data_IF_663266291680
#
_entry.id   IF_663266291680
#
_cell.length_a   1.000
_cell.length_b   1.000
_cell.length_c   1.000
_cell.angle_alpha   90.00
_cell.angle_beta   90.00
_cell.angle_gamma   90.00
#
_symmetry.space_group_name_H-M   'P 1'
#
loop_
_entity.id
_entity.type
_entity.pdbx_description
1 polymer ?
#
# COMPACT_ATOMS: atom_id res chain seq x y z
N UNK A 1 18.24 19.61 1.03
CA UNK A 1 17.03 19.42 0.21
C UNK A 1 15.72 20.31 0.73
N UNK A 2 14.38 20.14 -0.23
CA UNK A 2 13.04 20.79 0.96
C UNK A 2 12.78 19.21 1.27
N UNK A 3 12.08 19.89 2.28
CA UNK A 3 10.85 18.82 3.25
C UNK A 3 9.90 18.14 2.52
N UNK A 4 9.76 16.74 2.72
CA UNK A 4 8.72 16.04 1.73
C UNK A 4 7.24 17.10 1.82
N UNK A 5 6.52 17.77 2.79
CA UNK A 5 5.12 18.34 2.15
C UNK A 5 5.58 19.81 1.54
N UNK A 6 7.02 20.23 1.10
CA UNK A 6 7.48 21.19 0.10
C UNK A 6 6.96 20.71 -0.96
N UNK A 7 8.00 19.28 -1.11
CA UNK A 7 7.84 18.26 -2.26
C UNK A 7 6.73 18.48 -2.79
N UNK A 8 5.98 18.13 -2.06
CA UNK A 8 4.21 17.94 -2.52
C UNK A 8 3.39 18.83 -3.16
N UNK A 9 4.02 19.51 -2.98
CA UNK A 9 2.95 21.14 -2.55
C UNK A 9 3.80 21.46 -4.06
N UNK A 10 4.88 21.36 -4.22
CA UNK A 10 5.76 22.35 -5.16
C UNK A 10 6.71 21.36 -6.64
N UNK A 11 6.17 20.18 -6.35
CA UNK A 11 6.59 18.76 -7.30
C UNK A 11 6.27 19.67 -9.19
N UNK A 12 5.36 20.30 -9.06
CA UNK A 12 4.55 20.65 -10.52
C UNK A 12 4.47 22.39 -10.31
N UNK A 13 4.72 22.83 -11.49
CA UNK A 13 3.83 24.43 -11.70
C UNK A 13 3.88 23.79 -13.99
N UNK A 14 2.59 24.86 -13.90
CA UNK A 14 2.40 24.70 -15.16
C UNK A 14 3.42 26.42 -15.57
N UNK A 15 4.21 25.80 -16.16
CA UNK A 15 5.57 26.80 -16.34
C UNK A 15 4.38 27.73 -18.14
N UNK A 16 3.93 26.86 -18.98
CA UNK A 16 3.60 27.95 -19.96
C UNK A 16 2.63 28.89 -19.83
N UNK A 17 1.79 28.69 -18.77
CA UNK A 17 0.38 29.25 -18.43
C UNK A 17 0.56 30.21 -17.16
N UNK A 18 1.90 29.92 -15.98
CA UNK A 18 2.08 30.36 -14.63
C UNK A 18 1.34 29.78 -14.30
N UNK A 19 0.77 29.20 -13.91
CA UNK A 19 -1.18 28.62 -13.26
C UNK A 19 0.04 28.02 -12.07
N UNK A 20 -1.05 27.92 -11.24
CA UNK A 20 0.02 27.24 -9.58
C UNK A 20 -0.75 25.74 -9.81
N UNK A 21 -1.65 25.22 -10.34
CA UNK A 21 -1.79 23.88 -10.48
C UNK A 21 -1.86 23.49 -12.10
N UNK A 22 -1.55 22.08 -12.44
CA UNK A 22 -1.33 21.77 -14.06
C UNK A 22 -2.66 21.84 -14.46
N UNK A 23 -3.01 22.04 -15.83
CA UNK A 23 -4.44 21.57 -16.19
C UNK A 23 -4.53 20.00 -16.51
N UNK A 24 -5.93 19.40 -16.70
CA UNK A 24 -6.19 17.91 -17.19
C UNK A 24 -6.09 18.29 -18.57
N UNK A 25 -5.42 17.51 -19.33
CA UNK A 25 -5.57 16.65 -20.58
C UNK A 25 -6.19 15.43 -20.60
N UNK A 26 -7.16 15.97 -21.19
CA UNK A 26 -8.48 14.57 -21.84
C UNK A 26 -8.11 14.21 -22.87
N UNK A 27 -7.26 14.73 -24.06
CA UNK A 27 -7.54 14.03 -25.13
C UNK A 27 -6.75 12.45 -25.23
N UNK A 28 -7.41 11.84 -26.24
CA UNK A 28 -6.52 10.22 -25.90
C UNK A 28 -5.41 10.48 -26.82
N UNK A 29 -5.45 11.26 -28.17
CA UNK A 29 -4.79 11.03 -29.32
C UNK A 29 -4.29 12.67 -29.07
N UNK A 30 -3.17 12.64 -30.09
CA UNK A 30 -2.38 14.09 -30.13
C UNK A 30 -1.76 14.26 -31.34
N UNK A 31 -1.53 15.21 -31.79
CA UNK A 31 -1.14 15.40 -33.19
C UNK A 31 0.58 15.76 -33.35
N UNK A 32 0.68 14.44 -34.38
CA UNK A 32 2.49 14.32 -34.95
C UNK A 32 2.66 15.56 -35.70
N UNK A 33 4.22 15.82 -35.41
CA UNK A 33 4.89 16.79 -36.25
C UNK A 33 4.52 15.76 -37.91
N UNK A 34 4.69 16.45 -38.67
CA UNK A 34 4.38 16.49 -40.32
C UNK A 34 5.87 16.26 -40.67
N UNK A 35 6.92 16.86 -40.27
CA UNK A 35 8.29 16.77 -41.29
C UNK A 35 9.02 15.81 -40.72
N UNK A 36 8.39 14.61 -39.71
CA UNK A 36 9.16 13.53 -39.01
C UNK A 36 9.80 14.66 -37.84
N UNK A 37 9.88 13.14 -37.19
CA UNK A 37 9.77 13.27 -35.30
C UNK A 37 8.99 12.70 -34.75
N UNK A 38 8.82 12.17 -33.38
CA UNK A 38 7.70 11.83 -32.33
C UNK A 38 7.34 13.48 -31.74
N UNK A 39 6.38 13.46 -31.38
CA UNK A 39 5.92 14.50 -30.53
C UNK A 39 6.17 13.96 -29.29
N UNK A 40 6.26 14.78 -28.10
CA UNK A 40 6.26 14.81 -26.92
C UNK A 40 5.28 13.84 -26.23
N UNK A 41 3.65 13.87 -26.81
CA UNK A 41 2.81 12.76 -26.39
C UNK A 41 1.93 12.38 -27.47
N UNK A 42 1.33 11.01 -28.04
CA UNK A 42 1.16 10.54 -28.98
C UNK A 42 -0.50 9.97 -28.71
N UNK A 43 -0.41 9.07 -27.93
CA UNK A 43 -1.99 8.83 -27.71
C UNK A 43 -1.79 7.96 -25.70
N UNK A 44 -3.17 8.52 -25.17
CA UNK A 44 -2.88 8.13 -24.03
C UNK A 44 -2.69 7.30 -23.23
N UNK A 45 -2.98 6.04 -24.25
CA UNK A 45 -2.72 3.99 -23.52
C UNK A 45 -1.17 4.66 -23.22
N UNK A 46 -0.20 5.07 -23.71
CA UNK A 46 1.08 5.45 -23.77
C UNK A 46 1.84 6.15 -22.73
N UNK A 47 1.18 7.59 -23.25
CA UNK A 47 1.68 8.99 -22.33
C UNK A 47 0.28 9.73 -22.26
N UNK A 48 0.38 10.49 -21.33
CA UNK A 48 -0.61 11.79 -21.22
C UNK A 48 -0.03 12.49 -20.23
N UNK A 49 -0.47 14.03 -20.70
CA UNK A 49 0.35 14.83 -19.61
C UNK A 49 0.06 14.75 -18.37
N UNK A 50 -1.12 15.10 -17.73
CA UNK A 50 -2.01 15.24 -16.48
C UNK A 50 -1.28 13.73 -16.00
N UNK A 51 -1.24 12.67 -16.35
CA UNK A 51 -0.94 10.91 -15.70
C UNK A 51 0.84 11.36 -15.60
N UNK A 52 1.61 11.89 -16.62
CA UNK A 52 2.88 12.07 -16.54
C UNK A 52 3.18 12.77 -15.31
N UNK A 53 2.31 14.00 -14.87
CA UNK A 53 2.73 15.02 -13.77
C UNK A 53 2.62 14.20 -12.51
N UNK A 54 0.97 13.29 -12.38
CA UNK A 54 1.01 12.61 -11.41
C UNK A 54 2.54 11.45 -11.14
N UNK A 55 3.35 10.81 -12.18
CA UNK A 55 3.73 9.77 -11.99
C UNK A 55 5.52 10.57 -11.69
N UNK A 56 5.84 12.25 -12.00
CA UNK A 56 6.66 12.68 -11.99
C UNK A 56 6.78 13.22 -10.10
N UNK A 57 5.71 13.50 -10.11
CA UNK A 57 5.19 14.11 -8.30
C UNK A 57 5.02 12.65 -7.52
N UNK A 58 4.71 11.62 -8.00
CA UNK A 58 4.88 10.13 -7.35
C UNK A 58 6.42 9.79 -7.10
N UNK A 59 7.29 10.03 -8.36
CA UNK A 59 8.65 9.54 -8.15
C UNK A 59 9.43 10.73 -7.26
N UNK A 60 8.96 11.94 -7.12
CA UNK A 60 9.82 12.80 -6.52
C UNK A 60 9.65 12.04 -4.91
N UNK A 61 8.38 12.05 -4.66
CA UNK A 61 7.88 11.23 -3.05
C UNK A 61 8.51 10.27 -2.34
N UNK A 62 8.73 9.09 -3.37
CA UNK A 62 9.17 8.03 -3.80
C UNK A 62 10.87 7.86 -3.36
N UNK A 63 11.66 8.91 -3.97
CA UNK A 63 13.12 9.30 -4.03
C UNK A 63 13.44 8.26 -5.64
N UNK A 64 12.81 8.12 -6.10
CA UNK A 64 12.40 7.37 -7.11
C UNK A 64 13.19 7.89 -8.63
N UNK A 65 13.30 7.38 -9.89
CA UNK A 65 13.82 7.96 -10.72
C UNK A 65 12.61 7.66 -11.74
N UNK A 66 11.85 6.56 -11.37
CA UNK A 66 11.10 6.10 -12.63
C UNK A 66 9.67 5.93 -11.90
N UNK A 67 8.51 6.27 -11.75
CA UNK A 67 6.77 5.59 -11.00
C UNK A 67 6.07 6.01 -12.44
N UNK A 68 5.37 5.23 -12.18
CA UNK A 68 3.79 4.81 -13.19
C UNK A 68 2.61 4.21 -12.71
N UNK A 69 1.59 5.54 -12.98
CA UNK A 69 0.19 4.76 -12.62
C UNK A 69 -0.53 4.62 -13.11
N UNK A 70 -1.27 3.86 -12.37
CA UNK A 70 -2.18 2.65 -12.57
C UNK A 70 -3.54 2.85 -12.41
N UNK A 71 -4.21 1.75 -12.80
CA UNK A 71 -5.89 2.43 -12.53
C UNK A 71 -6.41 1.47 -11.00
N UNK A 72 -5.59 0.99 -11.03
CA UNK A 72 -5.59 0.26 -9.52
C UNK A 72 -4.62 -0.33 -8.93
N UNK A 73 -4.41 -0.36 -7.79
CA UNK A 73 -3.37 -0.95 -6.52
C UNK A 73 -3.40 -2.09 -7.64
N UNK A 74 -4.00 -3.45 -7.88
CA UNK A 74 -3.99 -4.57 -8.31
C UNK A 74 -3.37 -4.33 -9.21
N UNK A 75 -3.56 -3.50 -10.72
CA UNK A 75 -2.90 -3.40 -11.83
C UNK A 75 -1.13 -3.24 -11.83
N UNK A 76 -0.76 -2.47 -10.41
CA UNK A 76 0.30 -2.22 -10.28
C UNK A 76 0.72 -2.97 -10.05
N UNK A 77 0.40 -3.83 -8.98
CA UNK A 77 1.12 -5.38 -8.20
C UNK A 77 1.59 -6.33 -9.64
N UNK A 78 0.59 -6.60 -10.44
CA UNK A 78 0.44 -7.40 -11.57
C UNK A 78 1.30 -7.01 -12.96
N UNK A 79 2.02 -5.84 -12.95
CA UNK A 79 2.44 -5.43 -13.82
C UNK A 79 4.01 -5.52 -13.28
N UNK A 80 4.23 -5.56 -12.32
CA UNK A 80 5.59 -5.96 -11.34
C UNK A 80 5.75 -7.52 -11.47
N UNK A 81 4.62 -8.91 -11.21
CA UNK A 81 4.43 -9.66 -11.35
C UNK A 81 4.19 -10.30 -12.69
N UNK A 82 3.85 -9.34 -13.66
CA UNK A 82 4.05 -10.09 -15.20
C UNK A 82 5.23 -10.10 -15.54
N UNK A 83 5.71 -9.27 -14.72
CA UNK A 83 7.70 -9.50 -15.43
C UNK A 83 8.19 -11.19 -15.22
N UNK A 84 7.44 -11.51 -14.63
CA UNK A 84 8.09 -12.71 -14.06
C UNK A 84 7.75 -14.06 -15.41
N UNK A 85 8.63 -15.08 -15.79
CA UNK A 85 8.45 -15.86 -16.78
C UNK A 85 7.63 -17.31 -16.23
N UNK A 86 7.89 -18.32 -17.17
CA UNK A 86 7.19 -19.75 -16.59
C UNK A 86 8.82 -20.56 -16.29
N UNK A 87 8.71 -20.87 -15.30
CA UNK A 87 9.80 -21.41 -14.15
C UNK A 87 10.41 -20.79 -13.38
N UNK A 88 10.08 -19.70 -13.29
CA UNK A 88 10.21 -18.36 -11.75
C UNK A 88 9.52 -19.03 -11.06
N UNK A 89 9.72 -18.33 -9.55
CA UNK A 89 9.20 -18.54 -8.17
C UNK A 89 8.99 -17.22 -7.57
N UNK A 90 8.34 -17.07 -6.49
CA UNK A 90 8.29 -15.84 -6.22
C UNK A 90 8.36 -16.22 -4.47
N UNK A 91 9.01 -15.69 -3.20
CA UNK A 91 8.68 -15.34 -2.37
C UNK A 91 7.90 -14.93 -1.56
N UNK A 92 6.55 -15.24 -1.02
CA UNK A 92 5.53 -14.33 -0.81
C UNK A 92 5.53 -14.38 1.14
N UNK A 93 5.51 -13.18 1.76
CA UNK A 93 5.20 -12.92 3.41
C UNK A 93 3.70 -13.16 3.22
N UNK A 94 3.09 -14.04 4.50
CA UNK A 94 1.51 -14.14 4.92
C UNK A 94 2.13 -13.17 6.53
N UNK A 95 0.73 -12.97 6.83
CA UNK A 95 -0.63 -12.45 5.52
C UNK A 95 -0.06 -11.16 4.64
N UNK A 96 -0.90 -11.54 4.09
CA UNK A 96 -0.85 -10.54 2.35
C UNK A 96 -2.12 -10.14 2.01
N UNK A 97 -2.26 -8.82 1.62
CA UNK A 97 -3.37 -8.56 0.79
C UNK A 97 -3.79 -9.42 0.18
N UNK A 98 -5.50 -9.50 0.48
CA UNK A 98 -6.22 -10.64 0.13
C UNK A 98 -5.92 -10.66 -1.58
N UNK A 99 -6.17 -9.58 -2.45
CA UNK A 99 -5.73 -9.43 -3.67
C UNK A 99 -4.17 -9.93 -4.36
N UNK A 100 -3.24 -9.30 -3.42
CA UNK A 100 -2.15 -10.49 -3.93
C UNK A 100 -2.25 -11.64 -3.73
N UNK A 101 -2.52 -11.99 -2.55
CA UNK A 101 -2.87 -13.57 -2.15
C UNK A 101 -3.44 -14.20 -3.65
N UNK A 102 -4.75 -13.68 -4.07
CA UNK A 102 -5.07 -14.04 -5.01
C UNK A 102 -4.16 -13.94 -6.74
N UNK A 103 -3.61 -13.24 -7.08
CA UNK A 103 -2.23 -13.56 -7.79
C UNK A 103 -1.74 -14.80 -7.76
N UNK A 104 -0.78 -14.63 -6.38
CA UNK A 104 0.53 -15.48 -5.88
C UNK A 104 -0.67 -17.01 -6.22
N UNK A 105 -1.97 -17.28 -5.86
CA UNK A 105 -2.20 -18.98 -5.85
C UNK A 105 -3.26 -18.95 -6.60
N UNK A 106 -3.78 -17.98 -8.00
CA UNK A 106 -4.52 -17.96 -8.77
C UNK A 106 -3.58 -17.78 -10.41
N UNK A 107 -3.31 -16.37 -10.54
CA UNK A 107 -2.66 -16.13 -11.93
C UNK A 107 -1.47 -16.72 -12.29
N UNK A 108 -0.26 -16.80 -11.51
CA UNK A 108 0.96 -16.84 -11.18
C UNK A 108 1.09 -18.31 -11.56
N UNK A 109 0.37 -19.27 -10.97
CA UNK A 109 0.29 -20.60 -11.54
C UNK A 109 -0.31 -21.39 -12.57
N UNK A 110 -1.09 -20.16 -13.20
CA UNK A 110 -1.64 -20.48 -14.64
C UNK A 110 -0.51 -19.72 -15.68
N UNK A 111 0.24 -19.06 -15.27
CA UNK A 111 1.81 -18.71 -15.91
C UNK A 111 3.34 -19.26 -15.74
N UNK A 112 2.89 -20.21 -14.76
CA UNK A 112 3.61 -21.63 -14.60
C UNK A 112 4.74 -21.35 -13.73
N UNK A 113 4.41 -20.14 -12.99
CA UNK A 113 5.38 -19.43 -11.94
C UNK A 113 4.77 -19.69 -10.55
N UNK A 114 5.42 -20.38 -9.29
CA UNK A 114 5.39 -20.93 -8.21
C UNK A 114 5.55 -19.81 -7.28
N UNK A 115 4.61 -19.71 -5.91
CA UNK A 115 4.94 -19.03 -5.07
C UNK A 115 5.17 -19.95 -3.54
N UNK A 116 6.07 -19.30 -2.99
CA UNK A 116 6.30 -19.82 -1.75
C UNK A 116 5.83 -19.10 -0.44
N UNK A 117 5.13 -19.22 0.09
CA UNK A 117 4.61 -18.43 1.44
C UNK A 117 5.45 -18.25 2.74
N UNK A 118 5.60 -17.74 2.99
CA UNK A 118 6.65 -17.41 4.65
C UNK A 118 5.70 -16.61 5.54
N UNK A 119 5.68 -17.12 6.79
CA UNK A 119 4.61 -16.84 7.91
C UNK A 119 5.79 -15.35 8.47
N UNK A 120 6.92 -15.83 8.29
CA UNK A 120 7.73 -14.27 8.99
C UNK A 120 9.16 -14.17 7.80
N UNK A 121 9.34 -12.75 7.21
CA UNK A 121 9.88 -12.66 6.38
C UNK A 121 11.52 -12.45 7.24
N UNK A 122 11.52 -12.36 8.43
CA UNK A 122 12.82 -11.50 9.13
C UNK A 122 13.00 -13.10 9.54
N UNK A 123 12.55 -14.34 8.90
CA UNK A 123 13.32 -16.04 9.33
C UNK A 123 14.02 -16.22 7.93
N UNK A 124 14.00 -15.53 6.83
CA UNK A 124 14.56 -16.30 5.70
C UNK A 124 15.83 -16.12 5.99
N UNK A 125 16.44 -17.50 5.42
CA UNK A 125 17.93 -18.19 5.46
C UNK A 125 18.26 -18.16 3.92
N UNK A 126 19.05 -18.46 3.61
CA UNK A 126 19.70 -18.84 2.22
C UNK A 126 19.12 -19.98 1.60
N UNK A 127 18.63 -21.06 2.55
CA UNK A 127 17.80 -22.61 2.15
C UNK A 127 16.31 -22.35 1.24
N UNK A 128 15.70 -20.58 1.89
CA UNK A 128 14.55 -20.22 1.29
C UNK A 128 14.40 -20.29 -0.09
N UNK A 129 15.69 -19.86 -0.70
CA UNK A 129 15.90 -19.58 -2.04
C UNK A 129 16.52 -20.64 -2.74
N UNK A 130 16.08 -20.77 -4.08
CA UNK A 130 16.84 -21.78 -5.43
C UNK A 130 17.18 -20.69 -6.77
N UNK A 131 17.74 -21.62 -7.49
CA UNK A 131 17.93 -21.09 -8.49
C UNK A 131 16.26 -20.42 -9.48
N UNK A 132 15.01 -20.76 -9.27
CA UNK A 132 14.17 -19.96 -9.50
C UNK A 132 13.68 -18.68 -9.23
N UNK A 133 14.48 -18.34 -7.52
CA UNK A 133 13.64 -17.50 -7.42
C UNK A 133 13.55 -15.92 -7.77
N UNK A 134 12.98 -15.16 -7.81
CA UNK A 134 13.09 -13.72 -8.61
C UNK A 134 12.75 -12.37 -8.11
N UNK A 135 11.72 -12.90 -7.13
CA UNK A 135 10.93 -11.45 -6.51
C UNK A 135 10.59 -12.39 -5.06
N UNK A 136 11.35 -11.63 -3.97
CA UNK A 136 10.36 -11.09 -2.76
C UNK A 136 9.58 -10.25 -2.51
N UNK A 137 8.43 -10.58 -2.21
CA UNK A 137 7.38 -9.59 -2.32
C UNK A 137 6.93 -9.72 -0.84
N UNK A 138 6.49 -8.54 -0.26
CA UNK A 138 6.11 -7.88 1.00
C UNK A 138 5.75 -6.84 1.27
N UNK A 139 4.86 -6.75 2.38
CA UNK A 139 4.08 -6.12 3.12
C UNK A 139 4.61 -5.78 4.38
N UNK A 140 4.70 -4.19 4.48
CA UNK A 140 5.39 -3.99 5.87
C UNK A 140 5.44 -2.90 5.79
N UNK A 141 4.25 -2.39 7.24
CA UNK A 141 3.42 -3.32 7.77
C UNK A 141 2.55 -4.36 7.39
N UNK A 142 2.24 -5.68 7.87
CA UNK A 142 1.10 -6.74 7.26
C UNK A 142 0.25 -6.77 7.53
N UNK A 143 -1.04 -6.56 6.47
CA UNK A 143 -2.23 -6.74 6.62
C UNK A 143 -2.72 -7.62 6.65
N UNK A 144 -3.63 -7.88 7.93
CA UNK A 144 -4.17 -6.83 8.55
C UNK A 144 -3.36 -7.15 10.27
N UNK A 145 -2.24 -8.07 10.66
CA UNK A 145 -2.22 -8.45 11.59
C UNK A 145 -0.29 -7.49 12.35
N UNK A 146 -0.36 -6.17 11.33
CA UNK A 146 0.66 -5.18 11.28
C UNK A 146 2.13 -5.57 11.83
N UNK A 147 2.58 -6.97 11.37
CA UNK A 147 3.81 -7.75 11.60
C UNK A 147 4.43 -6.60 11.00
N UNK A 148 6.12 -6.41 11.32
CA UNK A 148 6.83 -5.58 10.63
C UNK A 148 8.16 -6.89 9.97
N UNK A 149 8.54 -6.65 9.19
CA UNK A 149 9.82 -7.19 8.10
C UNK A 149 10.51 -5.94 7.96
N UNK A 150 12.00 -6.40 8.18
CA UNK A 150 13.14 -5.60 8.22
C UNK A 150 13.66 -5.87 6.40
N UNK A 151 13.10 -4.43 5.76
CA UNK A 151 13.35 -4.52 4.53
C UNK A 151 15.09 -4.59 4.32
N UNK A 152 15.91 -4.03 5.04
CA UNK A 152 17.36 -4.24 4.73
C UNK A 152 17.48 -5.62 4.97
N UNK A 153 17.29 -6.37 5.93
CA UNK A 153 18.03 -7.73 5.97
C UNK A 153 17.39 -8.61 4.88
N UNK A 154 16.16 -7.91 4.23
CA UNK A 154 15.69 -8.90 3.24
C UNK A 154 16.38 -8.74 1.94
N UNK A 155 16.51 -7.64 1.84
CA UNK A 155 17.12 -7.41 0.42
C UNK A 155 18.37 -7.82 0.85
N UNK A 156 19.21 -7.76 1.49
CA UNK A 156 20.82 -8.14 1.81
C UNK A 156 20.69 -9.64 1.50
N UNK A 157 19.57 -10.17 1.99
CA UNK A 157 19.58 -11.84 1.99
C UNK A 157 18.97 -11.95 0.09
N UNK A 158 18.26 -11.45 -0.42
CA UNK A 158 17.78 -11.25 -1.32
C UNK A 158 18.57 -11.29 -2.67
N UNK A 159 19.09 -10.26 -2.78
CA UNK A 159 20.39 -9.85 -3.44
C UNK A 159 21.53 -10.93 -3.99
N UNK A 160 21.59 -11.26 -2.60
CA UNK A 160 22.72 -12.60 -2.70
C UNK A 160 22.28 -13.43 -3.34
N UNK A 161 21.07 -13.93 -3.96
CA UNK A 161 20.74 -14.67 -4.46
C UNK A 161 20.13 -14.16 -6.00
N UNK A 162 20.36 -12.50 -6.31
CA UNK A 162 19.98 -12.30 -7.75
C UNK A 162 18.43 -12.02 -7.41
N UNK A 163 17.48 -12.23 -6.62
CA UNK A 163 16.50 -11.99 -6.61
C UNK A 163 15.98 -10.11 -6.28
N UNK A 164 15.05 -9.83 -7.05
CA UNK A 164 14.76 -8.39 -6.37
C UNK A 164 13.47 -8.57 -5.29
N UNK A 165 13.85 -7.50 -4.67
CA UNK A 165 12.55 -7.31 -3.56
C UNK A 165 11.67 -5.95 -4.18
N UNK A 166 10.44 -6.67 -3.61
CA UNK A 166 9.26 -5.62 -4.01
C UNK A 166 8.95 -5.31 -2.72
N UNK A 167 8.61 -4.08 -2.27
CA UNK A 167 7.27 -3.78 -1.13
C UNK A 167 6.55 -3.11 -1.55
N UNK A 168 5.33 -3.58 -1.13
CA UNK A 168 3.96 -3.32 -1.07
C UNK A 168 3.75 -1.65 0.23
N UNK A 169 4.22 -0.58 0.04
CA UNK A 169 4.08 0.35 0.69
C UNK A 169 2.96 1.02 1.01
N UNK A 170 1.50 0.61 0.75
CA UNK A 170 0.08 0.88 0.76
C UNK A 170 0.08 1.88 2.36
N UNK A 171 0.34 1.21 3.32
CA UNK A 171 0.01 1.63 4.68
C UNK A 171 1.04 2.79 4.82
N UNK A 172 1.96 3.00 4.86
CA UNK A 172 3.10 4.17 5.21
C UNK A 172 3.16 4.77 4.85
N UNK A 173 3.08 4.62 3.34
CA UNK A 173 3.21 5.48 1.88
C UNK A 173 4.90 6.06 2.22
N UNK A 174 5.21 6.97 1.13
CA UNK A 174 6.19 7.76 0.91
C UNK A 174 6.66 8.64 2.52
N UNK A 175 5.94 9.37 2.75
CA UNK A 175 5.69 10.09 4.00
C UNK A 175 6.23 9.66 4.96
N UNK A 176 5.85 8.27 5.47
CA UNK A 176 6.50 7.67 6.70
C UNK A 176 7.49 6.29 6.48
N UNK A 177 7.10 6.10 5.42
CA UNK A 177 8.46 4.43 5.10
C UNK A 177 9.17 4.82 3.59
N UNK A 178 10.00 5.19 3.49
CA UNK A 178 10.49 4.87 1.70
C UNK A 178 11.76 3.66 1.35
N UNK A 179 10.90 2.19 0.99
CA UNK A 179 11.28 1.16 1.03
C UNK A 179 12.76 1.67 -0.35
N UNK A 180 12.67 2.14 -1.30
CA UNK A 180 14.16 2.46 -2.20
C UNK A 180 15.18 2.65 -1.75
N UNK A 181 15.13 3.73 -0.53
CA UNK A 181 16.04 4.13 0.38
C UNK A 181 16.44 3.09 1.12
N UNK A 182 15.69 2.21 1.18
CA UNK A 182 15.98 0.87 2.42
C UNK A 182 17.09 -0.43 1.67
N UNK A 183 16.83 0.40 0.28
CA UNK A 183 17.37 -0.86 -1.08
C UNK A 183 16.53 -1.76 -1.25
N UNK A 184 15.18 -1.62 -1.19
CA UNK A 184 14.23 -2.55 -1.95
C UNK A 184 14.13 -1.74 -3.63
N UNK A 185 14.31 -2.73 -4.42
CA UNK A 185 14.22 -2.71 -5.69
C UNK A 185 12.95 -2.13 -6.45
N UNK A 186 11.94 -2.71 -5.86
CA UNK A 186 10.36 -1.83 -6.24
C UNK A 186 9.37 -1.61 -5.35
N UNK A 187 8.96 -0.33 -5.55
CA UNK A 187 7.70 -0.23 -4.57
C UNK A 187 6.42 -0.38 -5.20
N UNK A 188 5.43 -0.88 -4.40
CA UNK A 188 3.84 -0.77 -5.02
C UNK A 188 2.94 -0.03 -4.18
N UNK A 189 2.26 0.69 -4.41
CA UNK A 189 1.07 1.38 -3.91
C UNK A 189 -0.17 1.36 -4.54
N UNK A 190 -1.49 0.86 -3.34
CA UNK A 190 -2.75 1.18 -3.97
C UNK A 190 -2.69 2.64 -3.28
N UNK A 191 -3.17 3.42 -4.63
CA UNK A 191 -3.27 4.87 -4.49
C UNK A 191 -4.77 5.10 -3.92
N UNK A 192 -5.47 4.35 -4.55
CA UNK A 192 -6.67 3.98 -3.37
C UNK A 192 -7.04 4.76 -2.12
N UNK A 193 -5.70 4.21 -1.69
CA UNK A 193 -5.89 4.59 -0.26
C UNK A 193 -5.28 5.77 0.53
N UNK A 194 -4.26 6.08 1.43
CA UNK A 194 -3.54 7.01 1.79
C UNK A 194 -3.28 7.84 0.62
N UNK A 195 -2.98 7.35 0.10
CA UNK A 195 -2.70 9.01 -1.48
C UNK A 195 -3.67 9.17 -2.31
N UNK A 196 -4.76 8.65 -2.08
CA UNK A 196 -6.10 9.20 -2.44
C UNK A 196 -6.33 10.14 -1.46
N UNK A 197 -6.95 9.17 -0.68
CA UNK A 197 -7.13 9.62 1.18
C UNK A 197 -8.88 10.26 1.22
N UNK A 198 -9.59 10.04 0.14
CA UNK A 198 -10.81 11.17 0.27
C UNK A 198 -12.08 9.52 -0.05
N UNK A 199 -11.88 8.44 -0.49
CA UNK A 199 -12.57 7.16 -1.11
C UNK A 199 -13.34 7.55 -2.29
N UNK A 200 -12.55 8.67 -2.81
CA UNK A 200 -13.36 8.27 -4.62
C UNK A 200 -12.61 8.35 -5.62
N UNK A 201 -10.88 8.01 -5.63
CA UNK A 201 -10.02 7.67 -6.41
C UNK A 201 -9.84 6.20 -6.31
N UNK A 202 -9.97 5.14 -7.54
CA UNK A 202 -9.06 3.92 -7.77
C UNK A 202 -7.95 4.62 -8.32
N UNK A 203 -6.35 3.76 -7.88
CA UNK A 203 -5.78 3.60 -8.48
C UNK A 203 -4.40 3.20 -7.56
N UNK A 204 -3.47 2.65 -8.97
CA UNK A 204 -2.02 2.44 -8.32
C UNK A 204 -1.01 2.73 -8.49
N UNK A 205 0.50 2.73 -7.93
CA UNK A 205 1.60 3.49 -8.15
C UNK A 205 2.56 2.08 -8.42
N UNK A 206 3.75 2.31 -9.14
CA UNK A 206 5.08 1.39 -9.28
C UNK A 206 5.73 2.32 -9.41
N UNK A 207 7.15 2.31 -8.07
CA UNK A 207 8.28 2.96 -8.35
C UNK A 207 9.46 2.53 -8.18
N UNK A 208 10.80 2.94 -9.32
CA UNK A 208 11.49 1.89 -9.04
C UNK A 208 12.77 3.13 -9.26
N UNK A 209 14.04 2.52 -9.03
CA UNK A 209 15.75 2.76 -9.47
C UNK A 209 15.91 1.82 -10.42
N UNK A 210 15.58 0.68 -11.42
CA UNK A 210 15.86 0.37 -12.23
C UNK A 210 15.19 0.39 -13.67
N UNK A 211 16.35 0.84 -14.40
CA UNK A 211 15.58 1.04 -15.95
C UNK A 211 14.95 0.55 -16.57
N UNK A 212 15.87 -1.04 -16.50
CA UNK A 212 15.06 -2.24 -17.23
C UNK A 212 14.37 -2.90 -16.78
N UNK A 213 13.54 -2.73 -15.19
CA UNK A 213 12.48 -3.07 -14.80
C UNK A 213 11.26 -1.91 -14.92
N UNK A 214 12.14 -0.37 -15.15
CA UNK A 214 11.13 0.99 -15.35
C UNK A 214 10.67 0.74 -17.04
N UNK A 215 11.22 -0.19 -17.75
CA UNK A 215 11.04 -0.60 -19.17
C UNK A 215 9.60 -1.45 -19.18
N UNK A 216 10.28 -2.27 -18.17
CA UNK A 216 9.57 -3.95 -18.78
C UNK A 216 7.53 -2.65 -17.68
N UNK A 217 7.86 -2.41 -16.70
CA UNK A 217 6.50 -1.81 -15.78
C UNK A 217 5.68 -0.96 -17.08
N UNK A 218 6.67 0.18 -17.71
CA UNK A 218 5.85 0.85 -18.69
C UNK A 218 4.99 -0.07 -20.00
N UNK A 219 6.07 -1.05 -20.14
CA UNK A 219 5.30 -1.83 -21.49
C UNK A 219 4.26 -2.52 -20.70
N UNK A 220 4.49 -2.98 -20.28
CA UNK A 220 3.16 -3.63 -19.09
C UNK A 220 1.84 -2.88 -18.68
N UNK A 221 2.20 -1.34 -18.32
CA UNK A 221 0.83 -0.74 -18.30
C UNK A 221 0.36 -0.14 -20.17
N UNK A 222 1.22 -0.12 -20.88
CA UNK A 222 0.89 0.51 -22.00
C UNK A 222 -0.33 -0.98 -22.43
N UNK A 223 0.31 -2.29 -22.36
CA UNK A 223 0.11 -3.71 -23.31
C UNK A 223 -1.42 -3.79 -22.69
N UNK A 224 -1.26 -3.92 -21.63
CA UNK A 224 -2.19 -4.07 -20.54
C UNK A 224 -3.93 -2.91 -20.55
N UNK A 225 -3.08 -1.64 -20.79
CA UNK A 225 -3.99 -1.05 -20.76
C UNK A 225 -4.54 -0.05 -19.34
N UNK A 226 -4.01 -0.56 -18.41
CA UNK A 226 -4.54 -0.31 -17.17
C UNK A 226 -4.26 0.99 -16.37
N UNK A 227 -3.85 2.36 -17.08
CA UNK A 227 -3.28 3.21 -17.04
C UNK A 227 -4.00 3.98 -16.28
N UNK A 228 -3.89 5.31 -15.33
CA UNK A 228 -4.87 5.75 -14.46
C UNK A 228 -5.01 7.20 -15.39
N UNK A 229 -6.64 7.14 -15.17
CA UNK A 229 -6.96 8.15 -16.07
C UNK A 229 -6.89 10.05 -15.65
N UNK A 230 -6.95 10.73 -16.45
CA UNK A 230 -6.23 12.19 -16.34
C UNK A 230 -6.63 12.87 -15.55
N UNK A 231 -8.21 12.75 -15.25
CA UNK A 231 -9.17 12.96 -13.75
C UNK A 231 -8.74 12.71 -12.61
N UNK A 232 -8.44 11.32 -12.75
CA UNK A 232 -8.08 10.65 -11.20
C UNK A 232 -6.44 10.78 -11.42
N UNK A 233 -5.90 11.16 -12.32
CA UNK A 233 -4.28 11.72 -11.88
C UNK A 233 -4.72 12.95 -11.25
N UNK A 234 -4.93 13.43 -11.73
CA UNK A 234 -5.32 15.05 -11.21
C UNK A 234 -5.84 14.90 -10.24
N UNK A 235 -6.86 14.58 -9.52
CA UNK A 235 -7.18 14.16 -8.21
C UNK A 235 -6.08 13.59 -7.23
N UNK A 236 -5.32 12.68 -7.57
CA UNK A 236 -4.35 12.21 -7.16
C UNK A 236 -3.35 12.93 -6.78
N UNK A 237 -2.73 13.98 -7.76
CA UNK A 237 -1.67 15.66 -7.74
C UNK A 237 -2.07 16.18 -6.82
N UNK A 238 -3.77 16.36 -6.40
CA UNK A 238 -4.13 17.31 -5.22
C UNK A 238 -4.68 16.71 -3.99
N UNK A 239 -4.57 15.69 -4.33
CA UNK A 239 -4.67 14.62 -2.81
C UNK A 239 -3.47 14.59 -2.06
N UNK A 240 -2.55 14.09 -2.54
CA UNK A 240 -0.70 13.87 -2.21
C UNK A 240 -0.27 15.46 -1.64
N UNK A 241 -0.90 16.84 -1.73
CA UNK A 241 -0.40 17.84 -1.16
C UNK A 241 -1.20 17.51 0.24
N UNK A 242 -1.73 17.31 0.37
CA UNK A 242 -2.35 16.93 1.87
C UNK A 242 -2.15 16.31 2.60
N UNK A 243 -0.95 14.82 2.09
CA UNK A 243 -0.99 13.44 2.64
C UNK A 243 0.02 13.52 4.09
N UNK A 244 0.57 14.77 4.16
CA UNK A 244 1.10 14.63 5.85
C UNK A 244 0.17 15.09 6.46
N UNK A 245 -0.30 15.82 6.40
CA UNK A 245 -1.21 16.87 7.66
C UNK A 245 -2.55 15.80 7.81
N UNK A 246 -3.21 14.64 6.74
CA UNK A 246 -3.96 13.50 7.09
C UNK A 246 -3.42 12.47 7.86
N UNK A 247 -2.00 11.95 7.39
CA UNK A 247 -1.21 11.19 8.60
C UNK A 247 -1.21 11.41 9.63
N UNK A 248 -0.74 12.57 10.01
CA UNK A 248 -0.22 12.93 11.62
C UNK A 248 -1.39 13.35 12.02
N UNK A 249 -2.60 13.49 11.44
CA UNK A 249 -4.16 13.57 12.21
C UNK A 249 -4.46 12.16 12.61
N UNK A 250 -4.32 11.39 11.64
CA UNK A 250 -4.79 10.16 11.60
C UNK A 250 -3.90 9.63 12.78
N UNK A 251 -2.49 9.20 12.57
CA UNK A 251 -1.68 9.23 13.67
C UNK A 251 -1.76 9.36 15.07
N UNK A 252 -2.07 10.70 15.33
CA UNK A 252 -2.50 11.25 16.78
C UNK A 252 -4.18 10.54 17.38
N UNK A 253 -4.76 10.36 16.13
CA UNK A 253 -6.19 9.96 16.54
C UNK A 253 -5.93 8.15 16.51
N UNK A 254 -5.41 7.43 15.88
CA UNK A 254 -5.16 6.29 15.80
C UNK A 254 -4.40 5.49 17.73
N UNK A 255 -3.52 6.57 17.82
CA UNK A 255 -2.48 6.12 19.11
C UNK A 255 -3.39 6.54 20.22
N UNK A 256 -4.37 7.84 20.21
CA UNK A 256 -5.06 7.88 21.51
C UNK A 256 -6.21 6.56 21.44
N UNK A 257 -6.99 6.57 20.47
CA UNK A 257 -8.15 5.27 20.49
C UNK A 257 -7.01 4.03 20.96
N UNK A 258 -5.96 3.60 20.35
CA UNK A 258 -4.86 2.30 20.85
C UNK A 258 -4.62 2.57 22.37
N UNK A 259 -4.85 3.90 23.02
CA UNK A 259 -3.89 3.92 24.15
C UNK A 259 -5.69 3.55 25.43
N UNK A 260 -6.86 4.13 24.42
CA UNK A 260 -8.19 3.75 25.08
C UNK A 260 -8.67 2.47 25.21
N UNK A 261 -8.23 1.36 24.20
CA UNK A 261 -8.63 0.27 23.81
C UNK A 261 -7.70 -0.79 24.78
N UNK A 262 -6.27 -0.61 24.82
CA UNK A 262 -5.36 -0.81 26.15
C UNK A 262 -6.13 -1.06 27.55
N UNK A 263 -6.58 0.06 27.91
CA UNK A 263 -7.13 -0.01 29.16
C UNK A 263 -8.61 -0.42 29.08
N UNK A 264 -9.11 -1.26 28.08
CA UNK A 264 -10.42 -2.03 28.34
C UNK A 264 -10.60 -3.33 28.64
N UNK A 265 -11.20 -3.65 29.76
CA UNK A 265 -11.02 -5.03 30.25
C UNK A 265 -12.32 -6.17 28.81
N UNK A 266 -12.82 -5.23 28.31
CA UNK A 266 -12.89 -6.33 26.93
C UNK A 266 -12.36 -6.35 25.61
N UNK A 267 -11.37 -5.79 25.65
CA UNK A 267 -10.49 -6.30 24.76
C UNK A 267 -9.03 -7.12 25.04
N UNK A 268 -9.23 -8.31 24.23
CA UNK A 268 -7.91 -9.03 24.59
C UNK A 268 -6.76 -8.32 24.23
N UNK A 269 -6.59 -7.80 22.92
CA UNK A 269 -4.91 -7.50 22.59
C UNK A 269 -5.48 -6.46 21.46
N UNK A 270 -4.37 -5.36 21.41
CA UNK A 270 -4.32 -4.25 20.49
C UNK A 270 -2.85 -4.38 19.79
N UNK A 271 -3.13 -4.47 18.34
CA UNK A 271 -1.83 -4.78 17.44
C UNK A 271 -1.87 -3.56 17.23
N UNK A 272 -0.44 -3.16 16.82
CA UNK A 272 -0.04 -1.91 16.10
C UNK A 272 1.47 -1.87 15.89
N UNK A 273 2.26 -1.51 14.46
CA UNK A 273 3.35 -1.90 13.70
C UNK A 273 4.56 -1.90 14.98
N UNK A 274 5.10 -3.03 15.44
CA UNK A 274 6.54 -3.05 16.08
C UNK A 274 5.92 -3.47 17.48
N UNK A 275 4.04 -4.05 17.63
CA UNK A 275 3.69 -4.39 19.08
C UNK A 275 4.25 -6.09 19.15
N UNK A 276 4.84 -6.73 18.64
CA UNK A 276 4.93 -8.19 18.83
C UNK A 276 5.75 -8.46 19.15
N UNK A 277 6.75 -7.61 19.64
CA UNK A 277 8.46 -7.89 20.11
C UNK A 277 8.92 -6.74 20.26
N UNK A 278 10.30 -6.58 20.91
CA UNK A 278 10.90 -5.50 21.23
C UNK A 278 12.01 -5.58 19.86
N UNK A 279 12.23 -6.44 19.20
CA UNK A 279 13.01 -6.48 17.65
C UNK A 279 12.37 -5.56 16.82
N UNK A 280 11.07 -6.23 16.11
CA UNK A 280 9.84 -5.70 15.14
C UNK A 280 9.85 -4.14 15.48
N UNK A 281 9.70 -3.68 17.10
CA UNK A 281 9.78 -2.37 17.54
C UNK A 281 11.00 -1.67 17.20
N UNK A 282 12.14 -2.14 17.53
CA UNK A 282 13.57 -1.59 16.88
C UNK A 282 13.43 -1.32 15.17
N UNK A 283 12.80 -2.63 14.61
CA UNK A 283 13.11 -2.79 13.04
C UNK A 283 11.88 -0.99 12.61
N UNK A 284 10.54 -1.06 13.35
CA UNK A 284 10.05 -0.01 12.87
C UNK A 284 10.43 1.61 13.14
N UNK A 285 11.32 1.58 14.02
CA UNK A 285 11.54 2.71 14.80
C UNK A 285 12.95 3.36 13.91
N UNK A 286 13.66 2.11 13.52
CA UNK A 286 14.90 2.66 12.43
C UNK A 286 14.52 2.27 10.85
N UNK A 287 13.34 2.05 10.26
CA UNK A 287 12.86 1.77 9.19
C UNK A 287 11.68 2.78 8.23
N UNK A 288 10.86 3.39 9.61
CA UNK A 288 9.90 4.26 9.48
C UNK A 288 9.96 5.56 10.62
N UNK A 289 9.18 7.14 9.97
CA UNK A 289 8.70 7.65 10.57
C UNK A 289 7.60 7.72 11.07
N UNK A 290 7.09 7.02 11.67
CA UNK A 290 5.96 6.47 12.53
C UNK A 290 5.23 5.20 12.22
N UNK A 291 3.78 5.17 12.65
CA UNK A 291 3.03 3.93 12.97
C UNK A 291 1.96 4.30 11.78
N UNK A 292 1.71 5.25 11.35
CA UNK A 292 0.62 5.10 10.49
C UNK A 292 -0.99 5.04 11.56
N UNK A 293 -2.03 5.34 10.42
CA UNK A 293 -3.47 5.29 11.09
C UNK A 293 -4.39 3.97 11.22
N UNK A 294 -3.60 3.28 10.72
CA UNK A 294 -4.31 1.55 11.38
C UNK A 294 -4.04 1.04 12.33
N UNK A 295 -4.71 -0.02 12.96
CA UNK A 295 -4.27 -0.68 13.86
C UNK A 295 -5.31 -2.38 13.76
N UNK A 296 -4.61 -3.10 14.58
CA UNK A 296 -5.99 -4.19 14.81
C UNK A 296 -6.21 -4.49 16.20
N UNK A 297 -7.48 -5.07 16.43
CA UNK A 297 -7.83 -5.33 17.78
C UNK A 297 -8.87 -6.71 17.92
N UNK A 298 -8.36 -7.44 18.92
CA UNK A 298 -9.22 -8.21 19.18
C UNK A 298 -10.73 -7.56 20.59
N UNK A 299 -11.68 -8.41 20.64
CA UNK A 299 -12.43 -8.76 21.75
C UNK A 299 -11.80 -9.80 22.59
N UNK A 300 -11.66 -10.33 23.86
CA UNK A 300 -11.81 -11.22 24.82
C UNK A 300 -13.04 -12.22 23.89
N UNK A 301 -12.65 -13.77 24.36
CA UNK A 301 -13.09 -14.63 24.21
C UNK A 301 -14.81 -14.75 24.51
N UNK A 302 -15.77 -14.92 23.91
CA UNK A 302 -17.55 -14.90 24.78
C UNK A 302 -17.59 -13.74 24.02
N UNK A 303 -17.37 -12.48 23.78
CA UNK A 303 -17.58 -11.37 23.05
C UNK A 303 -18.47 -11.63 22.29
N UNK A 304 -19.23 -10.75 21.79
CA UNK A 304 -20.01 -11.06 20.67
C UNK A 304 -19.63 -9.27 19.54
N UNK A 305 -19.04 -10.05 19.05
CA UNK A 305 -17.88 -8.85 17.63
C UNK A 305 -19.13 -8.37 16.62
N UNK A 306 -20.21 -8.88 16.54
CA UNK A 306 -21.23 -8.61 15.72
C UNK A 306 -22.16 -7.36 16.37
N UNK A 307 -22.53 -8.03 17.74
CA UNK A 307 -22.97 -6.99 18.31
C UNK A 307 -22.36 -5.20 18.40
N UNK A 308 -20.94 -5.89 18.69
CA UNK A 308 -19.74 -4.27 18.52
C UNK A 308 -20.13 -3.84 17.50
N UNK A 309 -19.86 -4.18 16.74
CA UNK A 309 -20.29 -3.45 15.19
C UNK A 309 -21.36 -3.27 14.55
N UNK A 310 -23.23 -3.69 15.11
CA UNK A 310 -23.97 -3.11 14.79
C UNK A 310 -23.90 -2.06 16.05
N UNK A 311 -23.72 -1.52 16.87
CA UNK A 311 -23.49 -0.31 17.75
C UNK A 311 -22.44 0.72 17.13
N UNK A 312 -21.99 0.99 16.48
CA UNK A 312 -20.95 1.33 15.78
C UNK A 312 -21.39 3.01 15.39
N UNK A 313 -21.68 4.02 15.04
CA UNK A 313 -22.65 4.80 14.68
C UNK A 313 -21.83 5.65 13.99
N UNK A 314 -20.66 6.22 14.00
CA UNK A 314 -19.35 6.79 12.91
C UNK A 314 -18.39 5.99 12.31
N UNK A 315 -17.90 4.96 13.26
CA UNK A 315 -17.13 3.79 12.09
C UNK A 315 -17.80 3.04 11.46
N UNK A 316 -17.33 3.64 9.75
CA UNK A 316 -18.30 2.38 9.21
C UNK A 316 -17.92 1.14 8.91
N UNK A 317 -18.67 0.19 8.80
CA UNK A 317 -18.18 -0.92 8.77
C UNK A 317 -17.83 -1.58 7.30
N UNK A 318 -16.95 -1.65 6.83
CA UNK A 318 -16.42 -1.92 5.29
C UNK A 318 -14.77 -1.85 4.90
N UNK A 319 -14.75 -2.57 3.75
CA UNK A 319 -12.97 -2.42 3.57
C UNK A 319 -12.64 -1.64 3.27
N UNK A 320 -11.30 -1.48 3.04
CA UNK A 320 -10.98 0.08 2.26
C UNK A 320 -9.91 0.53 3.89
N UNK A 321 -10.01 1.52 3.11
CA UNK A 321 -8.72 2.31 4.66
C UNK A 321 -8.21 3.62 3.77
N UNK A 322 -7.41 4.37 4.65
CA UNK A 322 -6.59 5.07 4.21
C UNK A 322 -7.68 6.83 3.72
N UNK A 323 -8.56 6.59 4.16
CA UNK A 323 -9.44 7.28 3.44
C UNK A 323 -9.72 8.51 5.02
N UNK A 324 -10.50 9.80 4.97
CA UNK A 324 -10.57 10.62 6.05
C UNK A 324 -11.94 9.92 7.07
N UNK A 325 -12.28 9.53 6.48
CA UNK A 325 -13.57 8.27 7.26
C UNK A 325 -12.85 7.55 8.05
N UNK A 326 -13.14 6.87 9.23
CA UNK A 326 -12.82 5.73 9.99
C UNK A 326 -13.74 4.46 9.58
N UNK A 327 -12.81 3.82 9.34
CA UNK A 327 -13.54 2.40 8.69
C UNK A 327 -12.63 1.40 9.63
N UNK A 328 -14.18 0.24 10.32
CA UNK A 328 -13.91 -0.49 10.66
C UNK A 328 -13.69 -1.86 9.76
N UNK A 329 -13.31 -3.06 9.39
CA UNK A 329 -13.88 -4.31 9.17
C UNK A 329 -13.26 -6.14 9.96
N UNK A 330 -14.02 -7.13 9.39
CA UNK A 330 -13.15 -8.14 10.13
C UNK A 330 -12.58 -8.53 8.94
N UNK A 331 -11.61 -8.47 9.18
CA UNK A 331 -10.29 -9.27 7.95
C UNK A 331 -10.63 -10.25 7.42
N UNK A 332 -10.99 -11.60 8.06
CA UNK A 332 -11.17 -13.30 8.06
C UNK A 332 -11.87 -13.62 6.92
N UNK A 333 -13.21 -12.72 7.14
CA UNK A 333 -14.41 -12.90 6.49
C UNK A 333 -14.74 -11.77 4.93
N UNK A 334 -14.03 -10.75 5.26
CA UNK A 334 -14.09 -9.96 4.37
C UNK A 334 -12.61 -9.54 3.11
N UNK A 335 -11.71 -9.03 3.97
CA UNK A 335 -10.31 -8.63 3.12
C UNK A 335 -9.72 -10.17 2.55
N UNK A 336 -9.62 -10.76 3.87
CA UNK A 336 -8.72 -12.11 3.39
C UNK A 336 -9.76 -13.33 3.67
N UNK A 337 -10.89 -13.40 3.10
CA UNK A 337 -11.69 -14.01 2.90
C UNK A 337 -11.51 -15.43 2.15
N UNK A 338 -11.02 -14.81 1.06
CA UNK A 338 -10.16 -15.81 -0.11
C UNK A 338 -8.85 -17.15 0.51
N UNK A 339 -8.22 -16.49 1.50
CA UNK A 339 -7.46 -17.53 2.11
C UNK A 339 -7.94 -18.91 2.24
N UNK A 340 -7.14 -20.39 1.85
CA UNK A 340 -7.24 -21.66 2.67
C UNK A 340 -7.34 -21.51 4.20
N UNK A 341 -7.93 -22.39 4.38
CA UNK A 341 -7.70 -22.78 5.72
C UNK A 341 -6.21 -23.12 6.38
N UNK A 342 -5.83 -23.52 5.55
CA UNK A 342 -4.09 -23.59 6.08
C UNK A 342 -3.28 -22.44 5.86
N UNK A 343 -3.58 -21.48 5.24
CA UNK A 343 -3.04 -20.57 4.89
C UNK A 343 -3.49 -19.10 6.04
N UNK A 344 -4.75 -19.32 6.36
CA UNK A 344 -5.85 -18.91 7.71
C UNK A 344 -4.93 -18.95 8.93
N UNK A 345 -4.89 -20.08 9.13
CA UNK A 345 -3.36 -20.59 10.56
C UNK A 345 -1.86 -20.04 10.28
N UNK A 346 -1.41 -20.63 9.29
CA UNK A 346 0.24 -19.70 8.53
C UNK A 346 0.06 -18.28 9.06
N UNK A 347 -0.96 -17.52 8.32
CA UNK A 347 -0.83 -15.89 8.80
C UNK A 347 -1.53 -15.64 10.34
N UNK A 348 -2.06 -16.68 11.20
CA UNK A 348 -2.36 -16.86 12.11
C UNK A 348 -3.78 -15.07 12.75
N UNK A 349 -4.54 -15.25 11.72
CA UNK A 349 -5.76 -14.61 11.20
C UNK A 349 -6.84 -15.13 11.85
N UNK A 350 -7.19 -14.86 13.07
CA UNK A 350 -8.49 -14.70 13.88
C UNK A 350 -9.57 -14.21 13.13
N UNK A 351 -10.54 -15.04 13.46
CA UNK A 351 -11.63 -14.95 12.77
C UNK A 351 -12.43 -13.56 13.71
N UNK A 352 -12.44 -13.07 14.87
CA UNK A 352 -12.49 -12.02 15.98
C UNK A 352 -11.68 -11.01 15.56
N UNK A 353 -10.98 -10.53 14.95
CA UNK A 353 -10.05 -9.68 14.44
C UNK A 353 -10.54 -8.90 13.64
N UNK A 354 -10.44 -7.44 14.30
CA UNK A 354 -11.03 -5.88 13.87
C UNK A 354 -10.02 -5.29 13.47
N UNK A 355 -9.80 -5.36 12.23
CA UNK A 355 -8.75 -3.82 11.52
C UNK A 355 -9.75 -2.64 11.25
N UNK A 356 -8.79 -1.60 12.12
CA UNK A 356 -9.24 -0.50 12.18
C UNK A 356 -8.63 0.72 11.10
N UNK A 357 -9.07 1.33 10.34
CA UNK A 357 -8.03 2.66 9.62
C UNK A 357 -8.94 4.05 10.20
N UNK A 358 -8.31 4.78 10.97
CA UNK A 358 -8.66 5.71 11.70
C UNK A 358 -8.57 6.90 10.51
N UNK A 359 -9.71 7.89 10.22
CA UNK A 359 -9.69 8.83 9.46
C UNK A 359 -9.41 9.99 10.52
N UNK A 360 -9.97 11.65 10.02
CA UNK A 360 -9.40 12.77 10.84
C UNK A 360 -10.35 13.60 11.77
N UNK A 361 -11.57 12.60 12.16
CA UNK A 361 -12.53 13.36 12.88
C UNK A 361 -11.92 13.56 14.22
N UNK A 362 -12.72 14.49 15.07
CA UNK A 362 -12.55 14.19 16.24
C UNK A 362 -12.43 13.13 17.13
N UNK A 363 -11.42 13.09 17.91
CA UNK A 363 -10.96 11.70 18.22
C UNK A 363 -11.52 11.41 19.32
N UNK A 364 -12.66 12.62 20.16
CA UNK A 364 -12.91 11.94 21.39
C UNK A 364 -14.57 11.45 21.11
N UNK A 365 -15.23 11.74 20.13
CA UNK A 365 -15.85 11.46 19.29
C UNK A 365 -15.59 9.72 18.72
N UNK A 366 -14.71 9.57 18.19
CA UNK A 366 -14.26 8.39 17.72
C UNK A 366 -14.31 7.08 19.06
N UNK A 367 -13.70 7.68 20.09
CA UNK A 367 -13.56 6.88 21.82
C UNK A 367 -14.68 6.60 21.79
N UNK A 368 -15.77 8.12 22.11
CA UNK A 368 -17.00 7.50 22.32
C UNK A 368 -18.18 6.90 21.96
N UNK A 369 -17.74 6.40 20.89
CA UNK A 369 -18.22 5.90 19.62
C UNK A 369 -17.87 4.21 20.06
N UNK A 370 -16.60 3.92 20.28
CA UNK A 370 -15.85 2.73 20.58
C UNK A 370 -16.59 2.44 21.55
N UNK A 371 -16.44 3.86 22.69
CA UNK A 371 -17.03 2.89 24.13
C UNK A 371 -18.46 2.59 24.70
N UNK A 372 -19.11 2.99 23.80
CA UNK A 372 -20.49 2.66 23.68
C UNK A 372 -20.65 1.62 22.97
N UNK A 373 -20.33 0.86 22.17
CA UNK A 373 -19.93 -0.16 21.50
C UNK A 373 -19.41 -1.04 22.25
N UNK A 374 -18.70 -0.86 23.13
CA UNK A 374 -18.22 -2.44 23.48
C UNK A 374 -19.19 -3.04 24.79
N UNK A 375 -19.81 -1.66 25.27
CA UNK A 375 -20.85 -2.22 26.13
C UNK A 375 -21.88 -3.03 25.58
N UNK A 376 -21.68 -3.03 24.31
CA UNK A 376 -23.01 -3.89 23.52
C UNK A 376 -22.02 -5.61 23.49
N UNK A 377 -20.99 -5.56 23.43
CA UNK A 377 -20.45 -6.97 23.13
C UNK A 377 -20.35 -7.98 24.00
#
# INVERSE_FOLDING_TARGET
>A
MAGFTTRTIHALHDVALSAVVPPIHTASTFLQPTEGGEGPFEYQRGSNPTRTDAETTLAALEGARHSFAFATGMAATGAVLGTLHAGDSVIMGLPVYGGNYRWATIELPKRGITTHFHDDLNRLSDEDFDESTRIVFLETPSNPTLRVTDIRRVVELAHRHGAMVVVDNTFLTPYLQRPLELGADVTVQSATKYLGGHGDLLGGVVSTNDDEMAQQVHLAQMVSGGVLSPIDSYRLIQSVKTLGIRLDRQQENAHRIVEFLRGRDEVARVLVPGSFDEEEARIQEAQADGLGGLFSFELLPGKDVRAFLGRLEIFGFAVSLGGIESLICLPASMTHGAYSPEDRELAHLSENLLRVAVGIEDVEDLIADIAQALNAA
#
